data_IF_131937524116
#
_entry.id   IF_131937524116
#
_cell.length_a   1.000
_cell.length_b   1.000
_cell.length_c   1.000
_cell.angle_alpha   90.00
_cell.angle_beta   90.00
_cell.angle_gamma   90.00
#
_symmetry.space_group_name_H-M   'P 1'
#
loop_
_entity.id
_entity.type
_entity.pdbx_description
1 polymer ?
#
# COMPACT_ATOMS: atom_id res chain seq x y z
N UNK A 1 -1.74 -11.30 -2.83
CA UNK A 1 -1.11 -12.89 -3.19
C UNK A 1 -2.05 -13.08 -4.23
N UNK A 2 -2.06 -14.52 -4.83
CA UNK A 2 -2.69 -14.78 -6.06
C UNK A 2 -3.08 -13.82 -7.19
N UNK A 3 -2.01 -13.46 -7.10
CA UNK A 3 -2.55 -12.44 -8.35
C UNK A 3 -1.99 -12.82 -9.96
N UNK A 4 -3.51 -12.94 -10.67
CA UNK A 4 -3.14 -13.53 -12.33
C UNK A 4 -2.57 -12.63 -12.78
N UNK A 5 -1.78 -12.95 -14.34
CA UNK A 5 -0.96 -12.01 -14.88
C UNK A 5 -1.16 -12.71 -16.24
N UNK A 6 -2.36 -11.92 -17.34
CA UNK A 6 -2.69 -12.34 -18.72
C UNK A 6 -3.13 -14.03 -18.81
N UNK A 7 -3.44 -14.12 -17.54
CA UNK A 7 -4.49 -15.80 -17.79
C UNK A 7 -5.56 -15.98 -19.00
N UNK A 8 -5.66 -16.89 -19.86
CA UNK A 8 -6.83 -17.15 -20.84
C UNK A 8 -7.98 -16.69 -20.13
N UNK A 9 -8.66 -17.75 -18.87
CA UNK A 9 -9.66 -17.47 -18.08
C UNK A 9 -10.36 -16.40 -17.53
N UNK A 10 -9.38 -15.24 -17.39
CA UNK A 10 -9.63 -14.06 -16.78
C UNK A 10 -9.30 -13.29 -17.73
N UNK A 11 -9.94 -13.32 -19.02
CA UNK A 11 -9.51 -12.02 -19.98
C UNK A 11 -8.52 -11.30 -19.91
N UNK A 12 -7.12 -12.11 -20.03
CA UNK A 12 -5.71 -11.39 -20.01
C UNK A 12 -5.26 -10.49 -19.31
N UNK A 13 -6.42 -10.16 -18.12
CA UNK A 13 -6.14 -8.93 -17.56
C UNK A 13 -4.44 -9.18 -16.49
N UNK A 14 -3.79 -8.08 -16.27
CA UNK A 14 -3.41 -7.97 -15.29
C UNK A 14 -3.71 -7.20 -14.35
N UNK A 15 -3.64 -8.64 -12.86
CA UNK A 15 -4.77 -7.83 -12.16
C UNK A 15 -3.57 -6.99 -11.03
N UNK A 16 -2.48 -7.41 -10.96
CA UNK A 16 -1.99 -5.82 -9.84
C UNK A 16 -2.13 -4.70 -10.62
N UNK A 17 -2.23 -4.17 -12.02
CA UNK A 17 -2.29 -3.29 -12.95
C UNK A 17 -3.79 -2.63 -12.48
N UNK A 18 -4.88 -3.70 -12.64
CA UNK A 18 -5.97 -3.14 -12.63
C UNK A 18 -6.21 -3.00 -11.04
N UNK A 19 -5.46 -3.22 -9.89
CA UNK A 19 -5.64 -2.57 -9.05
C UNK A 19 -5.20 -1.22 -8.64
N UNK A 20 -3.85 -1.24 -9.18
CA UNK A 20 -2.91 -0.04 -8.90
C UNK A 20 -3.74 1.48 -9.73
N UNK A 21 -4.58 0.97 -11.00
CA UNK A 21 -5.20 1.67 -11.83
C UNK A 21 -6.76 2.21 -10.82
N UNK A 22 -7.58 1.40 -10.61
CA UNK A 22 -8.59 1.55 -9.54
C UNK A 22 -8.44 2.40 -8.30
N UNK A 23 -7.50 1.70 -7.99
CA UNK A 23 -6.74 2.23 -6.20
C UNK A 23 -7.09 4.20 -6.57
N UNK A 24 -6.88 4.71 -7.95
CA UNK A 24 -6.68 6.02 -7.85
C UNK A 24 -5.21 6.30 -7.16
N UNK A 25 -4.42 5.76 -7.12
CA UNK A 25 -3.58 6.18 -6.03
C UNK A 25 -2.12 5.84 -6.90
N UNK A 26 -1.00 6.82 -6.82
CA UNK A 26 0.10 6.78 -7.59
C UNK A 26 1.27 5.53 -7.11
N UNK A 27 0.86 4.42 -7.47
CA UNK A 27 1.70 3.59 -7.25
C UNK A 27 2.88 2.94 -8.24
N UNK A 28 4.12 2.61 -7.45
CA UNK A 28 5.21 1.41 -8.83
C UNK A 28 4.53 0.30 -8.31
N UNK A 29 4.32 -0.76 -9.09
CA UNK A 29 3.80 -1.98 -9.31
C UNK A 29 5.58 -3.10 -9.18
N UNK A 30 5.33 -3.99 -8.31
CA UNK A 30 6.47 -5.11 -8.66
C UNK A 30 5.58 -6.12 -8.43
N UNK A 31 5.52 -7.10 -9.68
CA UNK A 31 5.41 -8.24 -10.08
C UNK A 31 5.97 -9.17 -9.60
N UNK A 32 5.99 -10.78 -8.91
CA UNK A 32 6.45 -12.07 -8.85
C UNK A 32 5.96 -13.03 -9.56
N UNK A 33 6.31 -13.80 -10.88
CA UNK A 33 5.68 -15.03 -11.13
C UNK A 33 5.99 -15.95 -9.73
N UNK A 34 4.77 -16.53 -9.86
CA UNK A 34 5.48 -17.99 -8.36
C UNK A 34 5.50 -19.42 -9.51
N UNK A 35 4.24 -19.18 -10.16
CA UNK A 35 4.04 -20.28 -11.25
C UNK A 35 3.40 -19.86 -12.99
N UNK A 36 3.43 -20.89 -14.15
CA UNK A 36 2.85 -21.02 -15.06
C UNK A 36 0.96 -21.21 -14.79
N UNK A 37 0.57 -20.07 -15.30
CA UNK A 37 -1.19 -20.72 -15.14
C UNK A 37 -2.01 -20.33 -16.34
N UNK A 38 -2.97 -21.06 -16.68
CA UNK A 38 -3.62 -20.59 -17.64
C UNK A 38 -3.04 -19.90 -19.16
N UNK A 39 -2.13 -20.62 -19.33
CA UNK A 39 -1.34 -19.51 -20.36
C UNK A 39 -0.73 -18.18 -20.16
N UNK A 40 -0.89 -17.99 -19.01
CA UNK A 40 -0.17 -16.30 -18.41
C UNK A 40 0.59 -16.87 -16.88
N UNK A 41 0.20 -16.34 -16.39
CA UNK A 41 1.28 -16.53 -14.64
C UNK A 41 0.31 -16.30 -13.59
N UNK A 42 0.83 -16.87 -12.49
CA UNK A 42 -0.22 -16.53 -11.00
C UNK A 42 1.19 -15.85 -10.00
N UNK A 43 1.48 -15.13 -8.98
CA UNK A 43 1.98 -14.67 -8.29
C UNK A 43 1.71 -13.33 -7.23
N UNK A 44 2.64 -13.21 -6.72
CA UNK A 44 2.53 -11.68 -5.67
C UNK A 44 2.80 -10.76 -6.16
N UNK A 45 2.26 -9.75 -5.45
CA UNK A 45 2.67 -8.49 -5.86
C UNK A 45 2.56 -7.31 -4.96
N UNK A 46 3.38 -6.09 -4.82
CA UNK A 46 3.61 -5.59 -4.17
C UNK A 46 3.32 -3.68 -4.51
N UNK A 47 1.72 -3.45 -4.38
CA UNK A 47 2.34 -1.87 -4.38
C UNK A 47 2.82 -0.97 -3.53
N UNK A 48 3.87 0.02 -3.96
CA UNK A 48 4.70 0.71 -3.60
C UNK A 48 4.57 2.60 -4.11
N UNK A 49 3.71 3.06 -2.58
CA UNK A 49 3.55 4.70 -3.29
C UNK A 49 5.20 5.24 -4.15
N UNK A 50 4.70 6.03 -4.84
CA UNK A 50 5.54 6.73 -5.63
C UNK A 50 6.51 7.50 -5.33
N UNK A 51 6.28 7.98 -4.04
CA UNK A 51 6.64 9.06 -3.14
C UNK A 51 8.15 7.98 -2.49
N UNK A 52 7.82 7.08 -2.15
CA UNK A 52 8.96 6.16 -1.32
C UNK A 52 9.76 5.68 -2.60
N UNK A 53 10.97 5.79 -2.65
CA UNK A 53 11.97 5.41 -3.46
C UNK A 53 12.27 4.09 -3.13
N UNK A 54 11.77 3.28 -4.14
CA UNK A 54 12.99 1.93 -4.34
C UNK A 54 14.24 1.82 -4.79
N UNK A 55 15.26 1.47 -3.98
CA UNK A 55 16.34 1.29 -3.99
C UNK A 55 16.95 -0.14 -4.78
N UNK A 56 16.13 -0.94 -4.74
CA UNK A 56 16.13 -2.62 -5.53
C UNK A 56 15.19 -3.60 -4.84
N UNK A 57 15.22 -4.56 -5.73
CA UNK A 57 13.96 -5.36 -5.96
C UNK A 57 14.90 -6.83 -5.88
N UNK A 58 14.66 -7.71 -5.31
CA UNK A 58 15.04 -9.21 -5.74
C UNK A 58 13.80 -10.11 -5.80
N UNK A 59 13.51 -11.06 -6.46
CA UNK A 59 12.45 -11.89 -6.73
C UNK A 59 12.92 -13.11 -6.82
N UNK A 60 12.56 -14.44 -5.46
CA UNK A 60 13.59 -15.41 -5.40
C UNK A 60 12.47 -16.55 -5.23
N UNK A 61 12.60 -17.15 -6.22
CA UNK A 61 11.40 -18.55 -5.97
C UNK A 61 11.46 -19.23 -5.05
N UNK A 62 10.70 -19.95 -3.83
CA UNK A 62 10.86 -20.77 -3.28
C UNK A 62 11.12 -22.24 -3.34
N UNK A 63 11.54 -23.04 -2.51
CA UNK A 63 11.74 -24.61 -2.88
C UNK A 63 10.66 -25.09 -2.86
N UNK A 64 8.98 -25.14 -4.17
CA UNK A 64 7.71 -25.74 -3.71
C UNK A 64 7.68 -26.32 -5.46
N UNK A 65 6.63 -27.48 -5.20
CA UNK A 65 6.86 -28.14 -6.62
C UNK A 65 5.25 -26.98 -7.57
N UNK A 66 4.31 -26.46 -6.50
CA UNK A 66 3.15 -25.40 -7.05
C UNK A 66 3.64 -24.38 -7.06
N UNK A 67 4.78 -23.44 -6.90
CA UNK A 67 5.41 -22.45 -7.54
C UNK A 67 5.48 -21.65 -6.26
N UNK A 68 6.37 -21.20 -5.62
CA UNK A 68 5.97 -19.83 -4.64
C UNK A 68 7.46 -19.12 -4.45
N UNK A 69 7.18 -17.56 -4.72
CA UNK A 69 7.59 -16.80 -4.95
C UNK A 69 8.08 -15.95 -3.38
N UNK A 70 9.08 -15.06 -3.15
CA UNK A 70 9.49 -14.31 -2.10
C UNK A 70 10.07 -12.74 -3.31
N UNK A 71 8.98 -11.56 -3.00
CA UNK A 71 9.64 -10.40 -3.65
C UNK A 71 9.95 -9.70 -2.45
N UNK A 72 11.55 -9.05 -2.74
CA UNK A 72 12.19 -8.18 -1.81
C UNK A 72 11.96 -6.71 -2.27
N UNK A 73 11.81 -6.02 -1.43
CA UNK A 73 11.60 -4.16 -2.14
C UNK A 73 12.63 -3.66 -1.15
N UNK A 74 13.39 -3.38 -1.51
CA UNK A 74 14.70 -2.47 -0.67
C UNK A 74 14.64 -1.13 -0.62
N UNK A 75 14.17 -0.07 0.43
CA UNK A 75 13.84 1.03 0.64
C UNK A 75 15.16 1.76 1.17
N UNK A 76 14.95 2.91 1.81
CA UNK A 76 16.74 3.43 2.30
C UNK A 76 16.67 2.70 3.73
N UNK A 77 15.57 2.78 4.73
CA UNK A 77 15.60 2.50 5.73
C UNK A 77 14.80 1.44 6.61
N UNK A 78 14.26 0.75 5.49
CA UNK A 78 13.41 -0.96 5.59
C UNK A 78 14.34 -1.91 4.61
N UNK A 79 13.43 -3.03 5.09
CA UNK A 79 12.96 -3.67 3.51
C UNK A 79 11.64 -4.43 3.76
N UNK A 80 10.96 -4.46 2.26
CA UNK A 80 9.68 -5.18 2.54
C UNK A 80 9.85 -6.41 1.86
N UNK A 81 9.33 -7.55 2.53
CA UNK A 81 8.93 -8.71 2.03
C UNK A 81 7.57 -9.42 1.65
N UNK A 82 7.47 -9.63 0.26
CA UNK A 82 5.79 -10.29 0.13
C UNK A 82 6.05 -11.76 -0.29
N UNK A 83 5.10 -12.84 0.48
CA UNK A 83 5.16 -13.82 -0.11
C UNK A 83 3.69 -14.97 -0.28
N UNK A 84 3.66 -16.17 -0.20
CA UNK A 84 2.38 -16.95 -0.10
C UNK A 84 3.36 -17.86 -0.10
N UNK A 85 3.06 -18.94 1.13
CA UNK A 85 3.75 -20.21 1.51
C UNK A 85 2.78 -21.17 1.22
N UNK A 86 3.66 -22.76 1.14
CA UNK A 86 2.79 -23.52 0.50
C UNK A 86 1.96 -24.08 1.47
N UNK A 87 0.75 -25.10 1.35
CA UNK A 87 -0.01 -25.23 1.91
C UNK A 87 0.43 -27.26 2.61
N UNK A 88 1.85 -27.57 1.77
CA UNK A 88 2.62 -29.06 2.78
C UNK A 88 3.39 -28.32 3.78
N UNK A 89 3.44 -28.60 4.91
CA UNK A 89 4.05 -28.54 5.91
C UNK A 89 5.53 -28.16 5.66
N UNK A 90 6.30 -29.68 4.96
CA UNK A 90 7.50 -29.65 5.14
C UNK A 90 8.17 -28.39 4.00
N UNK A 91 7.02 -28.33 2.99
CA UNK A 91 7.57 -26.98 1.84
C UNK A 91 7.78 -25.85 2.31
N UNK A 92 6.66 -25.38 3.57
CA UNK A 92 6.55 -24.24 4.40
C UNK A 92 7.45 -24.12 5.03
N UNK A 93 8.52 -25.14 5.41
CA UNK A 93 9.14 -25.14 7.02
C UNK A 93 10.21 -24.81 5.89
N UNK A 94 10.97 -25.06 5.00
CA UNK A 94 12.08 -25.09 3.53
C UNK A 94 11.88 -23.83 3.44
N UNK A 95 10.55 -23.08 3.18
CA UNK A 95 10.46 -21.62 2.68
C UNK A 95 10.48 -21.05 3.37
N UNK A 96 9.79 -20.95 4.93
CA UNK A 96 10.29 -20.00 5.96
C UNK A 96 11.62 -20.01 6.18
N UNK A 97 12.39 -21.12 5.99
CA UNK A 97 13.84 -21.06 6.73
C UNK A 97 14.77 -20.39 5.04
N UNK A 98 14.22 -20.59 4.24
CA UNK A 98 14.75 -19.86 2.78
C UNK A 98 15.07 -18.48 2.85
N UNK A 99 14.02 -17.98 3.48
CA UNK A 99 12.88 -16.35 3.95
C UNK A 99 14.29 -16.21 5.14
N UNK A 100 13.93 -16.96 5.91
CA UNK A 100 15.02 -16.21 7.02
C UNK A 100 16.72 -15.71 7.09
N UNK A 101 17.46 -16.75 5.96
CA UNK A 101 18.58 -16.65 5.42
C UNK A 101 18.49 -15.69 4.74
N UNK A 102 17.42 -15.13 3.52
CA UNK A 102 17.98 -13.76 3.34
C UNK A 102 17.92 -12.20 4.25
N UNK A 103 17.87 -12.67 5.50
CA UNK A 103 17.83 -11.74 6.98
C UNK A 103 19.67 -11.71 6.86
N UNK A 104 20.53 -12.63 6.51
CA UNK A 104 21.87 -12.49 6.69
C UNK A 104 22.84 -11.47 5.47
N UNK A 105 22.06 -11.48 4.49
CA UNK A 105 22.07 -10.22 3.85
C UNK A 105 21.53 -8.78 3.64
N UNK A 106 21.05 -8.28 5.08
CA UNK A 106 19.98 -7.06 5.06
C UNK A 106 20.72 -6.50 6.12
N UNK A 107 20.85 -5.30 5.96
CA UNK A 107 21.62 -4.31 7.13
C UNK A 107 20.84 -3.27 7.80
N UNK A 108 19.06 -3.73 7.51
CA UNK A 108 17.91 -2.98 8.15
C UNK A 108 16.86 -3.75 8.90
N UNK A 109 16.30 -2.80 9.17
CA UNK A 109 14.52 -3.86 9.90
C UNK A 109 14.16 -4.44 8.38
N UNK A 110 13.33 -5.56 8.79
CA UNK A 110 12.81 -5.98 7.60
C UNK A 110 10.92 -6.10 8.01
N UNK A 111 10.42 -6.12 7.14
CA UNK A 111 8.72 -6.21 7.26
C UNK A 111 8.44 -7.80 5.92
N UNK A 112 7.75 -8.38 6.45
CA UNK A 112 7.74 -9.89 5.75
C UNK A 112 6.07 -9.67 6.18
N UNK A 113 5.64 -9.70 4.67
CA UNK A 113 3.83 -10.04 4.81
C UNK A 113 3.48 -10.64 3.75
N UNK A 114 2.07 -11.15 4.13
CA UNK A 114 1.54 -12.08 3.05
C UNK A 114 0.85 -13.53 3.72
N UNK A 115 -0.08 -14.41 3.26
CA UNK A 115 -0.61 -15.27 3.69
C UNK A 115 0.72 -16.53 3.75
N UNK A 116 1.23 -16.99 5.14
CA UNK A 116 2.00 -17.60 5.26
C UNK A 116 0.93 -19.34 5.46
N UNK A 117 0.08 -19.66 5.02
CA UNK A 117 -1.09 -21.03 5.13
C UNK A 117 -0.36 -21.80 6.60
N UNK A 118 0.00 -21.07 7.94
CA UNK A 118 0.18 -21.52 8.96
C UNK A 118 0.12 -20.40 10.24
N UNK A 119 -0.22 -21.00 11.07
CA UNK A 119 -0.34 -19.97 12.40
C UNK A 119 0.17 -20.09 13.14
N UNK A 120 0.88 -19.41 13.66
CA UNK A 120 1.15 -19.45 15.28
C UNK A 120 0.27 -19.97 16.26
N UNK A 121 -0.88 -20.29 16.26
CA UNK A 121 -1.69 -21.24 17.12
C UNK A 121 -1.50 -22.13 16.99
N UNK A 122 -0.60 -22.96 15.80
CA UNK A 122 -0.81 -24.03 15.35
C UNK A 122 0.05 -24.57 15.96
N UNK A 123 0.34 -26.06 15.83
CA UNK A 123 1.71 -26.84 16.19
C UNK A 123 2.63 -26.83 15.33
N UNK A 124 2.26 -26.11 14.25
CA UNK A 124 3.31 -26.31 12.83
C UNK A 124 4.65 -25.75 13.23
N UNK A 125 5.56 -26.42 12.37
CA UNK A 125 7.28 -26.28 12.32
C UNK A 125 7.61 -24.87 11.78
N UNK A 126 6.60 -24.23 10.77
CA UNK A 126 6.83 -22.99 10.04
C UNK A 126 7.31 -22.13 10.51
N UNK A 127 6.32 -22.00 10.74
CA UNK A 127 5.84 -20.52 11.88
C UNK A 127 6.90 -20.60 13.16
N UNK A 128 7.12 -21.09 14.04
CA UNK A 128 8.26 -21.33 15.06
C UNK A 128 9.35 -21.01 14.44
N UNK A 129 10.16 -21.30 12.98
CA UNK A 129 11.25 -20.77 12.58
C UNK A 129 10.80 -19.41 12.15
N UNK A 130 9.77 -18.61 11.83
CA UNK A 130 9.56 -17.43 11.71
C UNK A 130 10.05 -16.51 13.62
N UNK A 131 9.40 -16.87 13.83
CA UNK A 131 9.68 -16.69 15.12
C UNK A 131 10.83 -16.60 16.00
N UNK A 132 12.17 -17.00 15.59
CA UNK A 132 13.44 -17.29 15.81
C UNK A 132 14.08 -15.43 15.33
N UNK A 133 13.65 -15.10 14.31
CA UNK A 133 14.72 -13.89 13.59
C UNK A 133 13.44 -13.05 13.49
N UNK A 134 11.48 -13.35 13.55
CA UNK A 134 10.47 -12.12 13.94
C UNK A 134 9.66 -12.16 14.82
N UNK A 135 8.73 -10.63 15.05
CA UNK A 135 8.03 -10.66 15.70
C UNK A 135 6.77 -10.49 15.32
N UNK A 136 5.92 -10.94 15.61
CA UNK A 136 4.47 -10.62 14.95
C UNK A 136 4.28 -9.15 15.02
N UNK A 137 3.72 -8.45 14.16
CA UNK A 137 3.11 -7.05 14.03
C UNK A 137 1.97 -7.05 14.10
N UNK A 138 1.12 -7.95 12.86
CA UNK A 138 0.04 -7.49 12.60
C UNK A 138 -1.28 -8.17 13.72
N UNK A 139 -2.54 -7.77 13.72
CA UNK A 139 -3.45 -7.98 14.81
C UNK A 139 -3.23 -9.89 14.40
N UNK A 140 -3.37 -10.62 15.54
CA UNK A 140 -3.53 -11.80 15.73
C UNK A 140 -5.42 -12.12 16.69
N UNK A 141 -6.08 -11.68 16.34
CA UNK A 141 -7.20 -11.69 17.68
C UNK A 141 -8.22 -11.76 16.31
N UNK A 142 -8.54 -12.99 16.42
CA UNK A 142 -9.66 -13.67 15.30
C UNK A 142 -8.64 -14.35 14.23
N UNK A 143 -9.65 -14.61 12.89
CA UNK A 143 -9.33 -15.05 11.94
C UNK A 143 -9.38 -14.32 10.51
N UNK A 144 -8.05 -14.33 9.89
CA UNK A 144 -7.51 -14.04 8.38
C UNK A 144 -8.67 -14.63 6.88
N UNK A 145 -9.16 -15.89 7.89
CA UNK A 145 -10.08 -17.01 6.65
C UNK A 145 -11.56 -16.19 7.25
N UNK A 146 -12.77 -15.96 6.15
CA UNK A 146 -14.05 -15.94 6.79
C UNK A 146 -14.41 -17.20 6.97
N UNK A 147 -15.62 -17.07 7.88
CA UNK A 147 -16.35 -18.17 7.86
C UNK A 147 -15.91 -19.41 8.99
N UNK A 148 -14.69 -19.26 9.54
CA UNK A 148 -14.17 -20.49 10.03
C UNK A 148 -14.71 -20.05 11.56
N UNK A 149 -14.33 -21.09 12.33
CA UNK A 149 -14.44 -21.19 14.14
C UNK A 149 -13.61 -19.91 14.54
N UNK A 150 -14.21 -19.10 15.25
CA UNK A 150 -13.38 -17.76 15.88
C UNK A 150 -11.92 -18.47 16.11
N UNK A 151 -10.55 -17.58 16.02
CA UNK A 151 -9.20 -18.03 16.73
C UNK A 151 -9.10 -19.11 15.91
N UNK A 152 -9.33 -19.96 15.01
CA UNK A 152 -9.14 -20.99 14.51
C UNK A 152 -7.83 -20.57 12.86
N UNK A 153 -8.34 -19.72 12.48
CA UNK A 153 -7.53 -19.63 10.89
C UNK A 153 -7.05 -17.47 10.66
N UNK A 154 -5.96 -17.69 11.27
CA UNK A 154 -5.39 -16.34 11.67
C UNK A 154 -4.39 -16.88 10.62
N UNK A 155 -3.95 -16.99 9.14
CA UNK A 155 -2.51 -17.33 8.58
C UNK A 155 -2.22 -15.89 7.67
N UNK A 156 -3.10 -14.98 7.61
CA UNK A 156 -1.73 -13.85 6.84
C UNK A 156 -1.63 -12.76 8.02
N UNK A 157 -0.23 -12.87 7.68
CA UNK A 157 0.78 -11.98 8.71
C UNK A 157 1.66 -10.89 7.98
N UNK A 158 1.44 -9.64 9.01
CA UNK A 158 2.84 -8.56 8.60
C UNK A 158 3.91 -9.04 9.98
N UNK A 159 5.23 -10.10 9.50
CA UNK A 159 6.08 -10.02 10.85
C UNK A 159 7.20 -8.75 10.84
N UNK A 160 7.93 -8.74 11.66
CA UNK A 160 8.98 -7.95 11.52
C UNK A 160 10.45 -7.84 12.09
N UNK A 161 11.52 -7.78 11.27
CA UNK A 161 12.56 -8.11 12.01
C UNK A 161 13.52 -7.15 12.62
N UNK A 162 13.40 -6.78 13.28
CA UNK A 162 14.27 -5.62 14.12
C UNK A 162 15.76 -5.37 14.59
N UNK A 163 16.02 -5.03 13.24
CA UNK A 163 17.77 -5.05 13.14
C UNK A 163 18.34 -3.74 14.06
N UNK A 164 19.06 -4.54 14.97
CA UNK A 164 19.77 -3.62 15.21
C UNK A 164 19.13 -2.45 16.59
N UNK A 165 17.82 -2.98 17.03
CA UNK A 165 16.83 -1.95 18.03
C UNK A 165 16.64 -0.59 17.12
N UNK A 166 16.15 -0.87 16.34
CA UNK A 166 15.41 0.40 15.30
C UNK A 166 14.70 1.33 16.06
N UNK A 167 13.98 0.75 16.47
CA UNK A 167 13.19 1.99 17.43
C UNK A 167 11.89 2.30 16.48
N UNK A 168 11.94 1.10 15.64
CA UNK A 168 10.62 1.09 14.50
C UNK A 168 9.76 0.82 15.80
N UNK A 169 8.35 1.45 15.47
CA UNK A 169 6.72 1.14 16.73
C UNK A 169 5.75 0.93 16.17
N UNK A 170 4.89 -0.74 16.19
CA UNK A 170 3.78 -0.70 15.96
C UNK A 170 2.60 0.10 16.44
N UNK A 171 2.15 1.01 16.21
CA UNK A 171 1.26 1.89 16.29
C UNK A 171 -0.96 1.38 16.20
N UNK A 172 -0.64 0.89 14.97
CA UNK A 172 -2.05 0.12 15.45
C UNK A 172 -1.82 -0.88 14.35
N UNK A 173 -2.55 -1.91 14.24
CA UNK A 173 -2.96 -3.01 13.48
C UNK A 173 -4.48 -3.76 13.47
N UNK A 174 -4.74 -4.01 12.82
CA UNK A 174 -6.38 -4.63 12.26
C UNK A 174 -6.18 -5.74 10.92
N UNK A 175 -7.12 -7.02 11.13
CA UNK A 175 -8.20 -7.27 10.61
C UNK A 175 -9.25 -6.70 10.31
N UNK A 176 -9.20 -6.81 8.82
CA UNK A 176 -10.40 -5.81 8.18
C UNK A 176 -11.54 -6.35 7.98
N UNK A 177 -12.40 -6.67 8.78
CA UNK A 177 -13.80 -7.26 8.45
C UNK A 177 -15.12 -6.87 7.75
N UNK A 178 -15.10 -5.29 7.64
CA UNK A 178 -15.93 -4.39 7.34
C UNK A 178 -15.55 -3.19 6.61
N UNK A 179 -15.91 -2.93 5.63
CA UNK A 179 -15.66 -1.14 5.20
C UNK A 179 -16.86 -0.20 5.24
N UNK A 180 -16.98 0.60 4.87
CA UNK A 180 -17.99 1.80 5.04
C UNK A 180 -17.59 2.34 3.79
N UNK A 181 -18.59 1.75 2.43
CA UNK A 181 -18.87 2.73 1.37
C UNK A 181 -20.16 3.69 1.12
N UNK A 182 -20.20 4.76 0.89
CA UNK A 182 -21.15 5.73 0.69
C UNK A 182 -22.00 4.91 1.44
N UNK A 183 -21.49 5.57 2.87
CA UNK A 183 -22.62 4.62 3.99
C UNK A 183 -23.39 3.79 4.49
N UNK A 184 -22.54 2.79 3.47
CA UNK A 184 -23.13 1.40 3.78
C UNK A 184 -22.27 0.13 4.15
N UNK A 185 -22.26 0.04 5.05
CA UNK A 185 -21.31 -1.18 5.61
C UNK A 185 -21.27 -2.68 4.57
N UNK A 186 -19.89 -2.64 3.97
CA UNK A 186 -19.93 -3.94 3.32
C UNK A 186 -19.14 -5.30 4.32
N UNK A 187 -19.52 -6.06 3.93
CA UNK A 187 -18.50 -7.43 4.77
C UNK A 187 -17.66 -8.03 3.99
N UNK A 188 -16.14 -8.05 3.85
CA UNK A 188 -15.01 -7.94 3.08
C UNK A 188 -14.91 -9.98 2.42
N UNK A 189 -16.29 -10.73 3.95
CA UNK A 189 -16.04 -12.15 3.31
C UNK A 189 -17.02 -12.48 1.97
N UNK A 190 -17.95 -11.46 1.37
CA UNK A 190 -18.38 -11.38 0.32
C UNK A 190 -17.64 -11.40 -0.72
N UNK A 191 -16.41 -10.33 -0.49
CA UNK A 191 -15.58 -9.39 -1.66
C UNK A 191 -14.16 -10.59 -2.00
N UNK A 192 -13.69 -11.33 -0.96
CA UNK A 192 -12.52 -12.48 -1.00
C UNK A 192 -12.56 -13.48 0.20
N UNK A 193 -12.35 -14.58 -0.20
CA UNK A 193 -11.81 -15.56 0.99
C UNK A 193 -10.91 -15.52 1.98
N UNK A 194 -10.40 -14.25 2.13
CA UNK A 194 -9.24 -13.29 3.12
C UNK A 194 -9.39 -12.37 3.43
N UNK A 195 -9.66 -11.91 4.59
CA UNK A 195 -9.95 -10.54 4.99
C UNK A 195 -8.63 -9.56 4.71
N UNK A 196 -8.24 -8.79 4.89
CA UNK A 196 -6.85 -7.85 4.48
C UNK A 196 -6.49 -7.75 6.03
N UNK A 197 -5.14 -7.76 6.19
CA UNK A 197 -3.97 -7.36 7.15
C UNK A 197 -3.66 -6.01 6.87
N UNK A 198 -3.60 -4.84 8.01
CA UNK A 198 -2.56 -3.98 7.88
C UNK A 198 -2.16 -3.78 9.40
N UNK A 199 -0.71 -2.67 9.25
CA UNK A 199 0.18 -2.47 9.84
C UNK A 199 0.06 -0.91 10.09
N UNK A 200 0.02 0.17 10.85
CA UNK A 200 0.82 1.57 10.91
C UNK A 200 1.73 1.42 11.79
N UNK A 201 2.81 1.89 11.28
CA UNK A 201 4.10 1.80 11.98
C UNK A 201 4.60 3.17 11.91
N UNK A 202 5.65 3.24 13.11
CA UNK A 202 6.22 4.89 13.67
C UNK A 202 7.81 4.49 13.14
N UNK A 203 8.42 4.98 12.09
CA UNK A 203 9.88 4.94 11.93
C UNK A 203 10.16 5.96 12.29
N UNK A 204 11.49 5.89 13.17
CA UNK A 204 12.63 6.71 13.70
C UNK A 204 13.09 7.53 12.82
N UNK A 205 13.36 9.10 12.61
CA UNK A 205 14.08 9.94 11.39
C UNK A 205 12.82 10.23 9.93
N UNK A 206 12.01 9.59 10.09
CA UNK A 206 11.69 9.34 8.62
C UNK A 206 10.14 10.00 8.91
N UNK A 207 10.10 11.43 9.23
CA UNK A 207 9.15 12.57 9.10
C UNK A 207 8.38 11.75 8.46
N UNK A 208 7.21 11.22 8.81
CA UNK A 208 5.93 11.08 8.76
C UNK A 208 5.47 12.37 7.16
N UNK A 209 5.16 12.06 6.06
CA UNK A 209 4.61 12.72 5.53
C UNK A 209 3.26 12.83 6.07
N UNK A 210 3.05 13.90 6.80
CA UNK A 210 1.78 14.34 7.56
C UNK A 210 0.88 13.87 6.45
N UNK A 211 0.15 12.77 6.69
CA UNK A 211 -0.96 12.53 6.36
C UNK A 211 -1.33 13.98 7.20
N UNK A 212 -1.66 14.99 6.48
CA UNK A 212 -1.81 16.41 7.07
C UNK A 212 -3.75 15.74 7.79
N UNK A 213 -3.45 15.26 8.85
CA UNK A 213 -4.74 15.60 9.65
C UNK A 213 -5.64 16.35 9.55
N UNK A 214 -6.09 16.07 9.02
CA UNK A 214 -7.74 17.08 8.36
C UNK A 214 -8.06 17.74 8.84
N UNK A 215 -6.30 18.85 8.44
CA UNK A 215 -6.50 20.48 8.63
C UNK A 215 -7.64 20.47 7.71
N UNK A 216 -8.53 21.32 8.60
CA UNK A 216 -9.66 21.73 8.04
C UNK A 216 -9.15 23.47 6.80
N UNK A 217 -8.54 22.94 5.97
CA UNK A 217 -8.84 23.98 5.29
C UNK A 217 -9.53 23.87 4.11
N UNK A 218 -11.00 23.65 4.65
CA UNK A 218 -11.77 23.68 3.84
C UNK A 218 -11.90 24.61 2.35
N UNK A 219 -11.54 24.23 1.58
CA UNK A 219 -12.24 24.93 0.30
C UNK A 219 -12.91 24.92 -0.93
N UNK A 220 -13.32 25.97 -1.51
CA UNK A 220 -14.44 25.76 -2.48
C UNK A 220 -14.14 26.39 -3.72
N UNK A 221 -14.08 25.56 -4.70
CA UNK A 221 -13.14 26.42 -5.87
C UNK A 221 -13.99 26.27 -7.34
N UNK A 222 -14.28 27.67 -7.91
CA UNK A 222 -15.01 27.99 -8.64
C UNK A 222 -14.25 28.64 -9.96
N UNK A 223 -14.79 27.74 -10.97
CA UNK A 223 -13.57 27.98 -12.02
C UNK A 223 -14.92 28.68 -13.24
N UNK A 224 -14.04 29.61 -13.67
CA UNK A 224 -14.91 30.38 -15.10
C UNK A 224 -14.11 30.66 -16.00
N UNK A 225 -13.95 31.14 -17.07
CA UNK A 225 -13.44 31.17 -18.45
C UNK A 225 -11.96 31.80 -18.01
N UNK A 226 -11.65 32.77 -17.56
CA UNK A 226 -10.11 33.23 -17.58
C UNK A 226 -10.55 32.89 -15.58
N UNK A 227 -11.22 33.25 -14.83
CA UNK A 227 -10.71 33.04 -13.55
C UNK A 227 -10.67 32.05 -12.41
N UNK A 228 -10.06 31.62 -11.65
CA UNK A 228 -10.41 30.63 -10.77
C UNK A 228 -10.68 31.46 -8.91
N UNK A 229 -11.67 31.08 -8.92
CA UNK A 229 -12.15 32.12 -7.41
C UNK A 229 -12.12 30.80 -6.29
N UNK A 230 -11.17 31.06 -5.12
CA UNK A 230 -10.77 30.02 -4.21
C UNK A 230 -11.50 30.90 -2.63
N UNK A 231 -12.71 29.90 -2.69
CA UNK A 231 -13.33 30.10 -1.10
C UNK A 231 -12.62 29.47 0.28
N UNK A 232 -12.21 29.92 0.94
CA UNK A 232 -11.59 29.77 2.34
C UNK A 232 -12.09 30.16 3.78
N UNK A 233 -12.08 29.80 4.69
CA UNK A 233 -12.73 29.95 5.92
C UNK A 233 -11.11 30.67 6.25
N UNK A 234 -9.76 30.49 6.21
CA UNK A 234 -8.69 30.88 6.18
C UNK A 234 -7.99 31.58 4.98
N UNK A 235 -6.77 31.68 5.17
CA UNK A 235 -6.37 33.50 4.42
C UNK A 235 -5.19 32.60 3.67
N UNK A 236 -5.58 32.66 1.99
CA UNK A 236 -4.75 31.89 1.32
C UNK A 236 -3.32 32.82 0.72
N UNK A 237 -2.29 32.00 0.79
CA UNK A 237 -0.55 32.50 0.70
C UNK A 237 -0.40 32.40 -0.89
N UNK A 238 -0.79 30.95 -0.77
CA UNK A 238 -0.40 30.53 -2.88
C UNK A 238 -1.37 29.82 -3.63
N UNK A 239 -1.59 29.77 -4.62
CA UNK A 239 -2.45 28.93 -5.37
C UNK A 239 -1.29 28.31 -6.31
N UNK A 240 -1.41 27.39 -6.40
CA UNK A 240 -0.75 26.06 -7.82
C UNK A 240 -1.90 25.41 -8.58
N UNK A 241 -1.36 26.22 -9.94
CA UNK A 241 -2.31 24.77 -11.16
C UNK A 241 -1.61 24.17 -11.93
N UNK A 242 -1.83 22.66 -11.96
CA UNK A 242 -1.40 21.75 -12.38
C UNK A 242 -1.85 21.17 -13.28
N UNK A 243 -1.19 20.71 -14.80
CA UNK A 243 -1.81 19.91 -15.74
C UNK A 243 -1.85 18.37 -15.15
N UNK A 244 -2.83 17.67 -15.88
CA UNK A 244 -3.09 16.33 -15.31
C UNK A 244 -1.78 15.00 -15.60
N UNK A 245 -0.90 15.66 -16.18
CA UNK A 245 0.69 15.29 -16.15
C UNK A 245 1.75 15.44 -14.44
N UNK A 246 1.30 16.32 -13.54
CA UNK A 246 1.84 17.26 -12.33
C UNK A 246 2.73 18.01 -13.26
N UNK A 247 3.03 18.74 -14.58
CA UNK A 247 3.16 19.97 -14.83
C UNK A 247 2.84 20.97 -14.30
N UNK A 248 3.31 22.18 -13.62
CA UNK A 248 3.10 23.83 -13.02
C UNK A 248 2.86 24.16 -14.30
N UNK A 249 1.90 24.60 -14.41
CA UNK A 249 0.89 25.64 -15.25
C UNK A 249 1.50 27.13 -14.99
N UNK A 250 0.76 27.33 -13.61
CA UNK A 250 0.80 28.73 -13.34
C UNK A 250 1.39 28.49 -11.86
N UNK A 251 1.66 29.57 -11.18
CA UNK A 251 1.69 29.67 -9.52
C UNK A 251 1.54 31.49 -9.13
N UNK A 252 0.56 31.48 -8.30
CA UNK A 252 0.08 32.92 -7.87
C UNK A 252 0.67 32.78 -6.20
N UNK A 253 1.38 33.95 -5.64
CA UNK A 253 1.59 34.47 -4.11
C UNK A 253 1.12 36.00 -3.84
N UNK A 254 0.47 35.60 -2.85
CA UNK A 254 0.19 37.25 -2.14
C UNK A 254 -0.58 37.21 -0.44
N UNK A 255 -0.73 37.89 -0.28
CA UNK A 255 -1.51 37.79 0.99
C UNK A 255 -3.24 37.40 1.04
N UNK A 256 -3.85 36.73 1.83
CA UNK A 256 -5.30 36.46 1.72
C UNK A 256 -5.64 36.44 0.02
N UNK A 257 -5.51 35.60 -0.86
CA UNK A 257 -5.86 35.36 -2.02
C UNK A 257 -7.13 34.77 -2.21
N UNK A 258 -7.86 35.35 -3.02
CA UNK A 258 -9.33 34.97 -3.21
C UNK A 258 -9.51 34.27 -4.68
N UNK A 259 -8.60 35.30 -5.52
CA UNK A 259 -8.39 34.78 -7.22
C UNK A 259 -7.64 34.67 -7.52
N UNK A 260 -7.81 34.34 -8.90
CA UNK A 260 -6.68 34.15 -9.73
C UNK A 260 -7.01 34.15 -10.86
N UNK A 261 -6.50 34.86 -11.69
CA UNK A 261 -6.05 34.52 -13.41
C UNK A 261 -5.61 33.64 -13.91
N UNK A 262 -6.54 32.82 -14.45
CA UNK A 262 -5.93 31.80 -14.90
C UNK A 262 -5.93 31.97 -16.81
N UNK A 263 -4.67 31.85 -17.44
CA UNK A 263 -4.48 31.23 -18.66
C UNK A 263 -5.74 30.93 -19.41
N UNK A 264 -5.59 30.85 -20.74
CA UNK A 264 -6.89 30.30 -21.30
C UNK A 264 -6.18 28.72 -21.36
N UNK A 265 -6.70 28.08 -20.43
CA UNK A 265 -6.36 26.36 -20.27
C UNK A 265 -7.29 26.02 -21.30
N UNK A 266 -6.70 24.75 -22.30
CA UNK A 266 -7.68 23.89 -22.98
C UNK A 266 -8.46 22.89 -22.19
N UNK A 267 -9.77 22.31 -22.79
CA UNK A 267 -10.63 21.82 -21.81
C UNK A 267 -10.02 20.44 -21.40
N UNK A 268 -10.01 19.92 -20.23
CA UNK A 268 -9.22 18.78 -19.84
C UNK A 268 -9.22 19.15 -17.84
N UNK A 269 -8.52 18.39 -17.34
CA UNK A 269 -8.62 18.13 -16.24
C UNK A 269 -6.97 18.88 -15.79
N UNK A 270 -7.34 19.71 -14.43
CA UNK A 270 -6.02 19.91 -13.77
C UNK A 270 -5.97 19.78 -12.17
N UNK A 271 -5.16 20.10 -11.58
CA UNK A 271 -4.89 19.68 -10.23
C UNK A 271 -4.72 21.13 -9.83
N UNK A 272 -5.30 21.76 -8.53
CA UNK A 272 -5.29 23.42 -8.14
C UNK A 272 -5.04 23.06 -6.69
N UNK A 273 -3.45 23.12 -6.22
CA UNK A 273 -2.82 23.13 -4.93
C UNK A 273 -3.35 24.62 -4.29
N UNK A 274 -3.74 24.62 -3.00
CA UNK A 274 -3.72 25.54 -2.69
C UNK A 274 -3.08 25.97 -0.67
N UNK A 275 -2.06 26.96 -0.68
CA UNK A 275 -1.73 27.43 0.59
C UNK A 275 -2.16 27.96 1.54
N UNK A 276 -2.62 27.50 2.80
CA UNK A 276 -2.96 28.74 3.29
C UNK A 276 -1.54 29.51 4.19
N UNK A 277 -1.96 30.88 4.80
CA UNK A 277 -0.72 31.65 6.01
C UNK A 277 -0.45 30.42 6.78
N UNK A 278 -1.44 29.58 7.57
CA UNK A 278 -0.44 29.53 8.52
C UNK A 278 -0.09 28.04 8.13
N UNK A 279 -0.05 27.55 6.89
CA UNK A 279 0.90 26.71 6.23
C UNK A 279 0.16 24.96 5.40
N UNK A 280 -1.16 25.32 5.99
CA UNK A 280 -2.08 24.01 5.80
C UNK A 280 -2.02 24.33 4.09
N UNK A 281 -2.40 23.32 3.40
CA UNK A 281 -2.33 22.66 1.72
C UNK A 281 -3.58 21.94 1.67
N UNK A 282 -3.94 22.16 0.77
CA UNK A 282 -5.09 21.14 -0.13
C UNK A 282 -4.98 21.48 -1.54
N UNK A 283 -5.24 19.89 -2.12
CA UNK A 283 -4.84 19.92 -3.56
C UNK A 283 -6.25 19.79 -3.71
N UNK A 284 -7.18 19.52 -5.03
CA UNK A 284 -8.47 19.58 -5.51
C UNK A 284 -8.18 19.50 -7.36
N UNK A 285 -9.18 18.66 -7.92
CA UNK A 285 -9.04 18.32 -9.67
C UNK A 285 -9.89 19.28 -9.17
N UNK A 286 -9.77 19.83 -10.82
CA UNK A 286 -10.89 20.43 -11.93
C UNK A 286 -11.02 20.22 -12.81
N UNK A 287 -12.47 20.14 -13.55
CA UNK A 287 -12.47 20.14 -15.20
C UNK A 287 -13.01 21.62 -15.71
N UNK A 288 -11.54 21.78 -16.65
CA UNK A 288 -12.45 22.56 -17.98
C UNK A 288 -12.90 21.94 -18.50
N UNK A 289 -14.16 22.36 -19.19
CA UNK A 289 -15.18 21.62 -20.11
C UNK A 289 -14.68 23.13 -21.59
#
# INVERSE_FOLDING_TARGET
QELDSAANGRWKRVLLDDIAKWSELDYVQVYGIAADYDGGSVGNGTLVKRWLPIKKIKKMKLSSDVGRILIRTDFEDFSFMSTHLDLDDKHRMNEAAAICTELDYIRKPVFLAGDMNDSHRWKNLAFSVFLEDFQIFSDTEGNTIPGREENTACIDYILFHDYKNSGIQNIESHIVRTITIDGQTVDLKDISDHYPVYVDIKIPGMSAIQQTTKNNLEIRLQLSDCELSVFSAKPINEIEIFSSNGCLIQRNQGENLQTTNIPQLPAGIYLVKVKSEEGYTVTKKILKR
#
